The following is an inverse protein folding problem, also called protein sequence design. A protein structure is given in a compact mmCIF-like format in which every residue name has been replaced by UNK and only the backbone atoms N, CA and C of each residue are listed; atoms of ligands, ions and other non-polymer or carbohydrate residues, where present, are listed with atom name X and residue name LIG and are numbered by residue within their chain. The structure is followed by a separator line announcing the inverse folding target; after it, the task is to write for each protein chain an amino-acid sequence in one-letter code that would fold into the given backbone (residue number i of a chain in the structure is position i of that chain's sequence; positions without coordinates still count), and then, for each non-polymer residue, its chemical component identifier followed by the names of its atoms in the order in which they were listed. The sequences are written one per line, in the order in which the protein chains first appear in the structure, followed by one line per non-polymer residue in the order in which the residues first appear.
data_IF_146110066074
#
_entry.id   IF_146110066074
#
_cell.length_a   1.000
_cell.length_b   1.000
_cell.length_c   1.000
_cell.angle_alpha   90.00
_cell.angle_beta   90.00
_cell.angle_gamma   90.00
#
_symmetry.space_group_name_H-M   'P 1'
#
loop_
_entity.id
_entity.type
_entity.pdbx_description
1 polymer ?
#
# COMPACT_ATOMS: atom_id res chain seq x y z
N UNK A 1 -28.40 -7.41 13.41
CA UNK A 1 -27.18 -6.52 13.88
C UNK A 1 -26.27 -5.88 13.00
N UNK A 2 -26.02 -4.77 12.42
CA UNK A 2 -26.80 -3.69 13.36
C UNK A 2 -26.32 -2.37 11.74
N UNK A 3 -27.70 -2.00 11.56
CA UNK A 3 -28.12 -0.54 10.68
C UNK A 3 -26.56 0.49 11.28
N UNK A 4 -26.50 0.95 10.16
CA UNK A 4 -25.67 2.64 10.90
C UNK A 4 -26.25 3.62 9.51
N UNK A 5 -27.27 4.18 9.83
CA UNK A 5 -27.71 5.04 9.90
C UNK A 5 -26.67 6.66 11.17
N UNK A 6 -26.20 6.69 11.06
CA UNK A 6 -26.25 8.11 12.01
C UNK A 6 -25.28 9.47 10.80
N UNK A 7 -25.56 10.25 10.78
CA UNK A 7 -25.52 11.66 10.02
C UNK A 7 -25.51 12.46 11.31
N UNK A 8 -24.58 13.56 11.72
CA UNK A 8 -24.13 14.53 12.33
C UNK A 8 -22.83 14.11 13.20
N UNK A 9 -21.55 14.40 13.26
CA UNK A 9 -21.48 15.58 13.86
C UNK A 9 -19.68 15.96 13.46
N UNK A 10 -19.55 17.18 13.22
CA UNK A 10 -18.60 17.86 13.41
C UNK A 10 -17.12 17.61 12.85
N UNK A 11 -16.43 18.62 12.51
CA UNK A 11 -15.29 18.77 12.13
C UNK A 11 -14.13 17.80 11.73
N UNK A 12 -13.57 18.00 10.35
CA UNK A 12 -12.36 17.43 10.19
C UNK A 12 -12.34 15.78 10.19
N UNK A 13 -12.84 15.52 9.74
CA UNK A 13 -11.95 13.94 9.42
C UNK A 13 -12.11 13.42 7.82
N UNK A 14 -11.27 14.12 7.47
CA UNK A 14 -10.98 13.28 5.98
C UNK A 14 -11.15 11.38 5.85
N UNK A 15 -12.12 11.70 5.04
CA UNK A 15 -12.38 10.26 4.89
C UNK A 15 -11.49 9.59 3.94
N UNK A 16 -10.11 9.61 4.37
CA UNK A 16 -8.50 8.94 3.66
C UNK A 16 -9.40 7.37 4.29
N UNK A 17 -9.86 6.67 3.15
CA UNK A 17 -9.69 5.21 2.75
C UNK A 17 -8.11 5.42 2.22
N UNK A 18 -7.45 5.12 3.42
CA UNK A 18 -6.33 4.66 3.26
C UNK A 18 -6.48 2.95 3.70
N UNK A 19 -7.13 2.25 3.15
CA UNK A 19 -7.33 1.17 3.43
C UNK A 19 -6.16 0.68 2.82
N UNK A 20 -5.77 -0.10 4.07
CA UNK A 20 -4.52 -0.76 4.17
C UNK A 20 -3.17 -1.02 3.48
N UNK A 21 -2.83 -0.04 2.57
CA UNK A 21 -2.11 -0.17 1.85
C UNK A 21 -1.01 0.94 2.86
N UNK A 22 0.06 -0.18 3.47
CA UNK A 22 1.13 0.35 4.12
C UNK A 22 2.33 0.97 2.96
N UNK A 23 3.11 1.91 3.23
CA UNK A 23 4.45 2.29 2.55
C UNK A 23 5.04 1.06 3.10
N UNK A 24 6.43 0.56 2.20
CA UNK A 24 7.17 0.23 2.81
C UNK A 24 8.67 0.13 1.54
N UNK A 25 9.88 0.22 2.38
CA UNK A 25 10.98 0.71 1.71
C UNK A 25 11.20 -1.00 1.35
N UNK A 26 11.41 -1.07 -0.14
CA UNK A 26 12.03 -2.51 -0.29
C UNK A 26 13.33 -2.40 -1.01
N UNK A 27 14.18 -3.10 -1.09
CA UNK A 27 15.67 -3.45 -1.91
C UNK A 27 15.04 -4.08 -3.01
N UNK A 28 15.18 -3.43 -4.40
CA UNK A 28 15.08 -4.48 -5.24
C UNK A 28 17.00 -5.27 -5.79
N UNK A 29 16.48 -6.67 -5.36
CA UNK A 29 17.29 -7.57 -5.59
C UNK A 29 18.57 -7.47 -6.83
N UNK A 30 18.17 -7.02 -7.88
CA UNK A 30 19.35 -6.72 -8.77
C UNK A 30 19.61 -5.84 -9.13
N UNK A 31 19.46 -4.55 -8.90
CA UNK A 31 19.92 -3.17 -8.41
C UNK A 31 20.21 -2.38 -7.52
N UNK A 32 20.17 -3.26 -6.22
CA UNK A 32 20.25 -2.78 -4.60
C UNK A 32 19.87 -1.34 -4.55
N UNK A 33 18.90 -0.80 -5.25
CA UNK A 33 18.30 0.36 -4.91
C UNK A 33 16.91 0.10 -3.78
N UNK A 34 16.61 1.24 -2.80
CA UNK A 34 15.71 1.19 -1.87
C UNK A 34 14.73 2.04 -2.67
N UNK A 35 13.59 1.68 -2.74
CA UNK A 35 12.36 2.24 -3.52
C UNK A 35 11.25 2.23 -1.99
N UNK A 36 10.67 3.47 -1.89
CA UNK A 36 9.15 3.45 -1.24
C UNK A 36 8.16 3.18 -1.87
N UNK A 37 7.48 1.55 -1.89
CA UNK A 37 6.56 1.37 -2.53
C UNK A 37 5.15 0.75 -1.68
N UNK A 38 3.77 0.56 -2.36
CA UNK A 38 3.02 0.55 -1.80
C UNK A 38 3.24 -1.13 -1.41
N UNK A 39 2.72 -2.08 -0.56
CA UNK A 39 3.06 -3.20 -0.20
C UNK A 39 1.40 -4.05 -0.05
N UNK A 40 0.78 -4.81 -0.62
CA UNK A 40 -0.49 -5.56 -0.64
C UNK A 40 -0.78 -5.64 0.91
N UNK A 41 -2.15 -5.75 1.24
CA UNK A 41 -2.16 -6.25 2.78
C UNK A 41 -2.09 -7.43 3.27
N UNK A 42 -2.12 -8.66 2.08
CA UNK A 42 -1.80 -9.69 2.18
C UNK A 42 -2.21 -10.03 0.49
N UNK A 43 -1.18 -11.73 0.46
CA UNK A 43 -1.01 -11.53 -0.96
C UNK A 43 0.24 -11.31 -1.25
N UNK A 44 0.07 -11.24 -2.76
CA UNK A 44 1.95 -10.40 -3.68
C UNK A 44 1.04 -9.95 -4.94
N UNK A 45 2.06 -8.77 -4.70
CA UNK A 45 2.12 -8.13 -5.89
C UNK A 45 3.76 -8.00 -6.64
N UNK A 46 3.20 -7.69 -8.16
CA UNK A 46 4.31 -7.41 -9.03
C UNK A 46 4.87 -6.32 -8.98
N UNK A 47 5.86 -5.60 -8.96
CA UNK A 47 6.19 -4.74 -9.30
C UNK A 47 7.55 -4.25 -9.93
N UNK A 48 7.28 -3.14 -10.83
CA UNK A 48 8.54 -2.81 -11.74
C UNK A 48 9.57 -1.82 -11.37
N UNK A 49 11.19 -2.13 -11.37
CA UNK A 49 11.98 -1.18 -11.23
C UNK A 49 12.06 0.04 -12.31
N UNK A 50 11.80 1.38 -11.91
CA UNK A 50 11.91 2.09 -13.27
C UNK A 50 13.71 2.66 -13.44
N UNK A 51 14.22 1.99 -12.68
CA UNK A 51 15.58 2.44 -12.81
C UNK A 51 16.58 0.73 -13.80
N UNK A 52 16.21 -0.13 -13.46
CA UNK A 52 16.53 -1.50 -13.90
C UNK A 52 15.89 -2.35 -14.87
N UNK A 53 14.27 -1.79 -15.18
CA UNK A 53 13.34 -1.55 -15.82
C UNK A 53 13.43 -3.79 -15.46
N UNK A 54 13.54 -4.39 -14.02
CA UNK A 54 13.19 -5.66 -13.41
C UNK A 54 11.56 -5.39 -12.25
N UNK A 55 11.56 -6.61 -12.74
CA UNK A 55 10.04 -6.76 -12.16
C UNK A 55 10.52 -7.90 -10.83
N UNK A 56 9.58 -7.55 -10.17
CA UNK A 56 9.85 -8.54 -8.65
C UNK A 56 8.50 -8.79 -7.89
N UNK A 57 8.70 -9.70 -7.30
CA UNK A 57 7.43 -10.02 -6.40
C UNK A 57 7.59 -9.70 -5.19
N UNK A 58 6.68 -8.34 -4.72
CA UNK A 58 6.40 -8.18 -3.25
C UNK A 58 5.26 -8.90 -2.59
N UNK A 59 5.60 -9.36 -1.27
CA UNK A 59 4.35 -9.89 -0.53
C UNK A 59 4.09 -9.36 0.86
N UNK A 60 2.72 -9.02 1.23
CA UNK A 60 2.18 -8.52 1.61
C UNK A 60 1.55 -9.59 2.81
N UNK A 61 0.96 -9.47 3.92
CA UNK A 61 0.95 -10.57 5.24
C UNK A 61 0.15 -11.71 5.28
#
# INVERSE_FOLDING_TARGET
MEELERSCKVSGGSRSDSSGKRMKEVAFPTCTVHLQVQVPSSGSETIECGVCQHLFLVTGH
#
